data_IF_285375597080
#
_entry.id   IF_285375597080
#
_cell.length_a   1.000
_cell.length_b   1.000
_cell.length_c   1.000
_cell.angle_alpha   90.00
_cell.angle_beta   90.00
_cell.angle_gamma   90.00
#
_symmetry.space_group_name_H-M   'P 1'
#
loop_
_entity.id
_entity.type
_entity.pdbx_description
1 polymer ?
#
# COMPACT_ATOMS: atom_id res chain seq x y z
N UNK A 1 6.17 14.90 -13.93
CA UNK A 1 5.91 13.75 -12.47
C UNK A 1 6.66 13.98 -11.94
N UNK A 2 6.91 14.33 -10.88
CA UNK A 2 7.34 14.97 -10.03
C UNK A 2 8.43 16.08 -10.08
N UNK A 3 8.47 17.15 -10.25
CA UNK A 3 9.82 18.30 -10.15
C UNK A 3 10.04 18.74 -9.21
N UNK A 4 9.98 18.38 -7.82
CA UNK A 4 10.50 18.66 -7.05
C UNK A 4 11.33 17.40 -6.24
N UNK A 5 11.43 16.37 -6.82
CA UNK A 5 11.56 14.85 -6.84
C UNK A 5 11.35 14.53 -5.10
N UNK A 6 10.37 14.85 -4.27
CA UNK A 6 9.69 14.33 -3.87
C UNK A 6 9.72 12.72 -3.34
N UNK A 7 9.01 12.26 -4.35
CA UNK A 7 8.26 11.23 -4.66
C UNK A 7 6.87 11.03 -4.66
N UNK A 8 6.41 12.04 -4.89
CA UNK A 8 4.73 12.70 -4.26
C UNK A 8 4.84 13.59 -5.75
N UNK A 9 3.18 13.15 -6.18
CA UNK A 9 2.73 14.73 -6.76
C UNK A 9 1.59 15.17 -6.16
N UNK A 10 2.25 17.04 -6.11
CA UNK A 10 0.98 17.16 -5.61
C UNK A 10 -0.37 17.88 -6.33
N UNK A 11 -1.24 18.25 -5.82
CA UNK A 11 -1.74 19.04 -6.63
C UNK A 11 -1.92 20.01 -7.96
N UNK A 12 -0.94 20.66 -7.49
CA UNK A 12 -0.60 21.68 -8.29
C UNK A 12 0.39 21.36 -9.46
N UNK A 13 1.11 20.34 -9.32
CA UNK A 13 1.89 19.67 -10.26
C UNK A 13 0.91 18.62 -11.30
N UNK A 14 0.03 17.76 -10.35
CA UNK A 14 -0.74 17.42 -11.30
C UNK A 14 -1.61 18.18 -12.81
N UNK A 15 -2.16 19.11 -11.87
CA UNK A 15 -2.72 20.04 -12.84
C UNK A 15 -1.91 20.98 -14.04
N UNK A 16 -0.46 21.37 -13.56
CA UNK A 16 0.52 21.31 -14.45
C UNK A 16 0.51 20.71 -15.53
N UNK A 17 0.81 19.36 -15.50
CA UNK A 17 0.93 17.97 -16.00
C UNK A 17 0.03 17.59 -16.97
N UNK A 18 -2.11 17.74 -16.58
CA UNK A 18 -2.73 17.73 -17.29
C UNK A 18 -2.80 18.84 -18.48
N UNK A 19 -2.03 19.85 -18.64
CA UNK A 19 -1.72 20.29 -19.83
C UNK A 19 -1.05 20.16 -20.66
N UNK A 20 -0.22 18.67 -20.60
CA UNK A 20 0.38 18.13 -21.47
C UNK A 20 0.03 17.28 -21.95
N UNK A 21 -0.63 17.68 -23.63
CA UNK A 21 -1.46 16.34 -24.65
C UNK A 21 -0.82 15.09 -24.48
N UNK A 22 -0.05 14.77 -24.19
CA UNK A 22 0.78 13.64 -24.25
C UNK A 22 0.38 12.94 -23.00
N UNK A 23 0.07 13.42 -21.78
CA UNK A 23 -0.03 12.96 -20.40
C UNK A 23 -1.90 12.77 -20.65
N UNK A 24 -2.54 14.10 -21.18
CA UNK A 24 -4.22 13.74 -21.39
C UNK A 24 -4.36 12.39 -22.18
N UNK A 25 -3.31 12.62 -23.39
CA UNK A 25 -3.33 11.22 -24.32
C UNK A 25 -3.11 9.80 -24.03
N UNK A 26 -2.40 9.59 -22.61
CA UNK A 26 -2.20 8.58 -21.99
C UNK A 26 -3.38 7.91 -21.04
N UNK A 27 -3.81 9.10 -20.63
CA UNK A 27 -5.15 9.05 -19.53
C UNK A 27 -6.56 8.70 -20.72
N UNK A 28 -6.54 9.36 -21.76
CA UNK A 28 -7.47 8.60 -22.77
C UNK A 28 -7.28 7.29 -22.86
N UNK A 29 -5.74 6.72 -23.21
CA UNK A 29 -5.86 5.51 -23.57
C UNK A 29 -6.24 4.46 -22.57
N UNK A 30 -5.85 4.90 -21.12
CA UNK A 30 -6.61 4.13 -19.74
C UNK A 30 -8.13 4.46 -20.27
N UNK A 31 -8.67 4.86 -20.89
CA UNK A 31 -10.29 5.51 -20.41
C UNK A 31 -10.71 6.06 -19.49
N UNK A 32 -9.85 7.31 -18.91
CA UNK A 32 -9.84 7.75 -17.76
C UNK A 32 -10.37 9.26 -18.15
N UNK A 33 -11.61 9.90 -17.56
CA UNK A 33 -11.99 11.16 -17.86
C UNK A 33 -10.90 12.50 -17.12
N UNK A 34 -10.17 13.21 -17.88
CA UNK A 34 -9.42 13.97 -17.40
C UNK A 34 -10.02 15.53 -17.68
N UNK A 35 -11.28 15.63 -18.06
CA UNK A 35 -11.99 16.62 -18.29
C UNK A 35 -12.46 17.59 -16.68
N UNK A 36 -12.35 16.66 -15.61
CA UNK A 36 -11.82 17.66 -14.07
C UNK A 36 -10.70 17.18 -13.11
N UNK A 37 -9.42 17.38 -13.94
CA UNK A 37 -8.23 17.19 -13.02
C UNK A 37 -8.01 17.22 -11.53
N UNK A 38 -8.90 17.96 -10.69
CA UNK A 38 -9.40 17.81 -9.51
C UNK A 38 -10.18 16.99 -8.74
N UNK A 39 -10.98 16.46 -9.67
CA UNK A 39 -12.11 15.15 -9.13
C UNK A 39 -11.30 14.15 -9.72
N UNK A 40 -10.39 13.76 -10.54
CA UNK A 40 -9.70 13.19 -10.96
C UNK A 40 -8.23 12.60 -9.73
N UNK A 41 -7.76 13.61 -9.71
CA UNK A 41 -6.79 14.03 -8.61
C UNK A 41 -7.16 13.31 -7.05
N UNK A 42 -8.30 13.69 -6.40
CA UNK A 42 -9.26 13.29 -5.55
C UNK A 42 -10.27 11.73 -5.24
N UNK A 43 -9.62 11.35 -6.48
CA UNK A 43 -10.21 9.94 -7.08
C UNK A 43 -9.22 8.88 -6.84
N UNK A 44 -7.61 9.64 -6.82
CA UNK A 44 -6.72 8.57 -6.41
C UNK A 44 -6.44 8.57 -5.56
N UNK A 45 -5.81 10.02 -4.95
CA UNK A 45 -5.43 10.23 -3.33
C UNK A 45 -6.67 9.70 -2.58
N UNK A 46 -6.16 7.99 -2.15
CA UNK A 46 -6.76 7.31 -1.29
C UNK A 46 -6.58 7.82 0.06
N UNK A 47 -5.97 8.21 0.73
CA UNK A 47 -5.19 8.29 1.65
C UNK A 47 -5.40 9.63 2.26
N UNK A 48 -6.02 10.67 1.13
CA UNK A 48 -6.48 12.06 1.67
C UNK A 48 -5.32 12.67 2.24
N UNK A 49 -4.08 12.68 1.55
CA UNK A 49 -2.67 13.09 2.31
C UNK A 49 -2.85 14.51 1.71
N UNK A 50 -3.51 14.70 0.41
CA UNK A 50 -3.08 15.87 -0.60
C UNK A 50 -1.94 15.80 -1.73
N UNK A 51 -1.17 14.55 -1.42
CA UNK A 51 -0.52 14.32 -2.10
C UNK A 51 -0.72 12.64 -3.21
N UNK A 52 -0.35 12.76 -4.44
CA UNK A 52 -0.51 11.09 -4.93
C UNK A 52 1.11 10.85 -4.59
N UNK A 53 1.01 9.27 -3.60
CA UNK A 53 2.06 8.59 -4.26
C UNK A 53 1.77 7.70 -5.38
N UNK A 54 2.90 7.40 -5.57
CA UNK A 54 3.46 6.49 -6.84
C UNK A 54 2.35 5.29 -6.83
N UNK A 55 2.11 4.21 -5.61
CA UNK A 55 1.51 3.05 -5.52
C UNK A 55 -0.01 3.53 -5.58
N UNK A 56 -0.40 4.97 -4.89
CA UNK A 56 -2.08 5.62 -5.23
C UNK A 56 -1.75 5.59 -6.77
N UNK A 57 -1.29 6.29 -7.13
CA UNK A 57 -1.38 6.22 -8.85
C UNK A 57 -1.75 5.08 -9.93
N UNK A 58 -1.02 4.01 -9.59
CA UNK A 58 -1.31 2.96 -9.87
C UNK A 58 -2.55 2.42 -9.54
N UNK A 59 -2.70 2.37 -8.22
CA UNK A 59 -4.38 2.03 -7.90
C UNK A 59 -5.49 2.90 -8.10
N UNK A 60 -5.04 3.95 -8.22
CA UNK A 60 -6.67 4.53 -8.61
C UNK A 60 -6.60 4.78 -9.90
N UNK A 61 -5.51 4.85 -10.89
CA UNK A 61 -6.00 4.84 -11.85
C UNK A 61 -6.22 3.51 -12.78
N UNK A 62 -5.98 2.09 -12.11
CA UNK A 62 -6.41 1.22 -12.51
C UNK A 62 -7.92 0.91 -12.08
N UNK A 63 -8.67 1.09 -11.06
CA UNK A 63 -9.66 1.39 -9.83
C UNK A 63 -10.65 1.83 -10.87
N UNK A 64 -10.23 3.71 -11.53
CA UNK A 64 -10.98 4.22 -11.88
C UNK A 64 -11.08 3.89 -13.87
N UNK A 65 -10.09 2.68 -14.18
CA UNK A 65 -10.56 2.35 -15.41
C UNK A 65 -11.36 1.00 -15.43
N UNK A 66 -12.03 0.27 -14.35
CA UNK A 66 -12.73 -0.46 -14.05
C UNK A 66 -12.60 -1.79 -14.32
N UNK A 67 -11.22 -2.03 -14.59
CA UNK A 67 -10.69 -3.55 -14.90
C UNK A 67 -10.34 -4.29 -13.23
N UNK A 68 -10.73 -4.01 -12.61
CA UNK A 68 -10.58 -4.38 -11.14
C UNK A 68 -10.19 -5.18 -10.70
N UNK A 69 -11.32 -6.26 -11.19
CA UNK A 69 -11.08 -7.49 -10.36
C UNK A 69 -9.83 -8.51 -10.28
N UNK A 70 -8.59 -7.86 -11.50
CA UNK A 70 -7.08 -8.55 -11.08
C UNK A 70 -6.18 -8.03 -10.85
N UNK A 71 -6.62 -7.22 -10.74
CA UNK A 71 -5.19 -5.98 -9.78
C UNK A 71 -5.93 -6.24 -8.19
N UNK A 72 -7.02 -5.76 -8.40
CA UNK A 72 -8.06 -6.04 -6.59
C UNK A 72 -7.33 -7.53 -5.98
N UNK A 73 -7.44 -8.63 -7.05
CA UNK A 73 -6.84 -9.84 -6.87
C UNK A 73 -5.34 -9.53 -6.32
N UNK A 74 -4.67 -9.44 -7.18
CA UNK A 74 -3.22 -9.41 -7.09
C UNK A 74 -2.66 -8.36 -5.68
N UNK A 75 -3.40 -7.00 -5.26
CA UNK A 75 -3.43 -6.43 -4.47
C UNK A 75 -3.96 -7.14 -2.93
N UNK A 76 -5.22 -8.35 -2.85
CA UNK A 76 -5.42 -9.09 -2.33
C UNK A 76 -4.54 -9.72 -1.80
N UNK A 77 -3.95 -10.59 -3.06
CA UNK A 77 -2.63 -11.88 -2.82
C UNK A 77 -1.38 -11.06 -1.99
N UNK A 78 -1.31 -9.53 -2.39
CA UNK A 78 -0.10 -8.69 -1.68
C UNK A 78 -0.08 -8.78 -0.17
N UNK A 79 -1.47 -7.96 0.23
CA UNK A 79 -1.94 -8.03 1.33
C UNK A 79 -1.81 -9.38 2.09
N UNK A 80 -2.48 -9.93 1.34
CA UNK A 80 -2.14 -11.87 2.26
C UNK A 80 -0.58 -11.95 2.74
N UNK A 81 0.49 -11.87 1.67
CA UNK A 81 1.75 -11.99 2.02
C UNK A 81 2.16 -11.41 2.87
N UNK A 82 1.80 -9.98 2.85
CA UNK A 82 2.68 -9.09 4.19
C UNK A 82 1.88 -9.01 5.28
N UNK A 83 0.95 -9.75 5.43
CA UNK A 83 0.34 -9.95 6.30
C UNK A 83 0.79 -11.36 6.92
N UNK A 84 0.91 -12.79 6.30
CA UNK A 84 1.44 -13.80 6.43
C UNK A 84 3.19 -13.18 7.06
N UNK A 85 3.86 -12.67 6.70
CA UNK A 85 5.31 -11.89 7.18
C UNK A 85 5.21 -11.52 8.13
N UNK A 86 4.21 -10.65 8.64
CA UNK A 86 3.84 -9.94 9.98
C UNK A 86 3.54 -11.24 10.95
N UNK A 87 2.61 -11.72 10.60
CA UNK A 87 2.70 -13.12 11.38
C UNK A 87 3.15 -14.06 11.63
N UNK A 88 4.07 -14.38 10.71
CA UNK A 88 5.23 -15.03 11.08
C UNK A 88 6.21 -14.63 12.03
N UNK A 89 6.59 -12.97 11.89
CA UNK A 89 7.23 -12.48 13.00
C UNK A 89 6.41 -12.44 14.56
N UNK A 90 5.27 -12.20 14.02
CA UNK A 90 4.65 -12.40 16.04
C UNK A 90 4.51 -13.63 16.54
N UNK A 91 4.20 -14.66 15.37
CA UNK A 91 4.50 -16.21 16.08
C UNK A 91 5.88 -16.34 16.45
N UNK A 92 7.11 -15.74 15.89
CA UNK A 92 8.40 -16.37 16.56
C UNK A 92 8.53 -15.71 17.71
N UNK A 93 8.67 -14.61 17.88
CA UNK A 93 8.55 -13.55 19.29
C UNK A 93 7.59 -14.25 20.47
N UNK A 94 6.45 -14.65 20.02
CA UNK A 94 5.59 -15.53 20.83
C UNK A 94 5.99 -16.74 21.30
N UNK A 95 6.77 -17.63 20.37
CA UNK A 95 7.50 -18.65 20.68
C UNK A 95 8.43 -18.46 21.64
N UNK A 96 9.54 -17.47 21.63
CA UNK A 96 10.66 -16.86 21.83
C UNK A 96 10.27 -16.74 23.86
N UNK A 97 9.34 -16.10 23.67
CA UNK A 97 8.82 -15.79 25.21
C UNK A 97 8.37 -16.74 25.73
N UNK A 98 7.46 -17.72 25.47
CA UNK A 98 7.37 -19.15 25.51
C UNK A 98 8.61 -20.30 26.24
N UNK A 99 9.70 -20.05 25.20
CA UNK A 99 10.40 -20.68 25.45
C UNK A 99 11.14 -20.22 26.71
N UNK A 100 11.46 -19.04 26.64
CA UNK A 100 12.16 -18.28 28.12
C UNK A 100 11.36 -18.36 28.92
N UNK A 101 10.01 -19.00 29.16
CA UNK A 101 9.34 -19.11 30.42
C UNK A 101 9.55 -20.28 30.83
N UNK A 102 9.08 -21.36 29.95
CA UNK A 102 9.32 -22.52 30.07
C UNK A 102 10.59 -23.20 30.71
N UNK A 103 11.90 -21.90 30.53
CA UNK A 103 13.39 -22.64 30.88
C UNK A 103 13.60 -21.98 31.97
N UNK A 104 12.46 -21.09 32.51
CA UNK A 104 12.70 -19.95 34.15
C UNK A 104 12.17 -21.60 34.87
N UNK A 105 10.74 -22.50 34.38
CA UNK A 105 10.10 -22.47 35.31
C UNK A 105 10.49 -24.25 35.41
N UNK A 106 11.21 -24.73 34.20
CA UNK A 106 12.31 -25.86 34.58
C UNK A 106 13.49 -25.63 35.49
N UNK A 107 13.99 -24.84 35.31
CA UNK A 107 15.08 -24.68 36.44
C UNK A 107 14.48 -23.84 37.75
N UNK A 108 13.50 -23.82 37.74
CA UNK A 108 12.96 -23.57 39.23
C UNK A 108 12.49 -24.43 40.08
N UNK A 109 11.98 -25.64 39.26
CA UNK A 109 11.40 -27.19 40.24
C UNK A 109 12.61 -27.49 41.01
N UNK A 110 12.69 -27.84 41.94
CA UNK A 110 13.18 -28.84 42.72
C UNK A 110 13.69 -30.00 42.41
N UNK A 111 14.49 -30.53 42.80
CA UNK A 111 14.67 -32.09 41.97
C UNK A 111 14.29 -33.04 43.36
N UNK A 112 13.03 -33.33 43.26
CA UNK A 112 12.43 -33.67 44.77
C UNK A 112 10.91 -33.75 44.69
N UNK A 113 9.70 -33.75 44.02
CA UNK A 113 8.81 -34.05 44.11
C UNK A 113 7.77 -35.04 42.63
N UNK A 114 8.20 -36.45 43.15
CA UNK A 114 7.61 -37.47 42.78
C UNK A 114 7.23 -37.72 44.52
#
# INVERSE_FOLDING_TARGET
MDEDATGTVSLQDFEAKLADERVIAYFNAMKLDVSDARKLFWLIDCDQSEAIEIDEFVVGCYTLQGESRQLDMKMMEWEVQVLRERFATFTRVVQDVLDRHDRVWVAATPPGSQ
#
